data_IF_091887687032
#
_entry.id   IF_091887687032
#
_cell.length_a   1.000
_cell.length_b   1.000
_cell.length_c   1.000
_cell.angle_alpha   90.00
_cell.angle_beta   90.00
_cell.angle_gamma   90.00
#
_symmetry.space_group_name_H-M   'P 1'
#
loop_
_entity.id
_entity.type
_entity.pdbx_description
1 polymer ?
#
# COMPACT_ATOMS: atom_id res chain seq x y z
N UNK A 1 19.42 18.72 -21.51
CA UNK A 1 18.89 17.47 -19.95
C UNK A 1 17.83 17.02 -20.71
N UNK A 2 18.04 15.54 -20.37
CA UNK A 2 17.85 14.12 -20.88
C UNK A 2 16.50 13.56 -19.29
N UNK A 3 15.17 13.52 -19.72
CA UNK A 3 14.54 12.76 -18.27
C UNK A 3 14.48 11.31 -18.79
N UNK A 4 14.21 10.30 -17.91
CA UNK A 4 14.54 8.93 -18.17
C UNK A 4 13.44 8.11 -16.98
N UNK A 5 12.61 7.63 -17.24
CA UNK A 5 11.75 7.17 -16.62
C UNK A 5 11.01 5.57 -16.96
N UNK A 6 10.87 4.96 -15.98
CA UNK A 6 10.48 3.60 -16.34
C UNK A 6 8.44 3.46 -16.65
N UNK A 7 8.00 2.96 -17.35
CA UNK A 7 6.61 3.41 -17.82
C UNK A 7 6.25 3.06 -16.58
N UNK A 8 5.96 2.33 -15.50
CA UNK A 8 4.82 2.57 -14.35
C UNK A 8 5.94 3.06 -13.73
N UNK A 9 6.69 4.15 -13.42
CA UNK A 9 7.20 4.92 -12.70
C UNK A 9 6.67 6.57 -12.86
N UNK A 10 6.89 7.26 -12.06
CA UNK A 10 6.69 8.77 -11.99
C UNK A 10 5.14 9.24 -12.04
N UNK A 11 4.25 8.40 -12.00
CA UNK A 11 2.69 8.60 -11.93
C UNK A 11 2.15 8.50 -13.43
N UNK A 12 2.86 7.31 -14.10
CA UNK A 12 2.50 7.28 -15.51
C UNK A 12 1.10 6.61 -15.42
N UNK A 13 0.17 7.00 -16.21
CA UNK A 13 -1.25 5.80 -16.09
C UNK A 13 -1.20 4.89 -17.86
N UNK A 14 -1.54 3.63 -17.43
CA UNK A 14 -1.40 2.96 -18.85
C UNK A 14 -2.87 2.66 -18.71
N UNK A 15 -3.42 2.82 -20.24
CA UNK A 15 -4.38 2.31 -21.01
C UNK A 15 -4.40 1.51 -22.41
N UNK A 16 -5.12 0.33 -22.19
CA UNK A 16 -5.44 -0.33 -23.51
C UNK A 16 -6.10 -0.23 -24.47
N UNK A 17 -6.03 0.09 -25.69
CA UNK A 17 -7.46 0.33 -26.31
C UNK A 17 -7.01 -0.41 -27.58
N UNK A 18 -7.95 -1.46 -28.37
CA UNK A 18 -7.26 -2.65 -28.89
C UNK A 18 -6.19 -3.08 -28.93
N UNK A 19 -5.33 -3.27 -29.99
CA UNK A 19 -3.90 -3.72 -30.72
C UNK A 19 -2.90 -2.58 -29.78
N UNK A 20 -3.26 -1.84 -29.00
CA UNK A 20 -2.09 -0.58 -28.68
C UNK A 20 -2.18 -0.14 -27.27
N UNK A 21 -0.82 -0.57 -26.67
CA UNK A 21 -0.92 -0.11 -24.93
C UNK A 21 -0.39 0.98 -24.81
N UNK A 22 -0.85 1.81 -24.59
CA UNK A 22 -0.77 3.43 -24.60
C UNK A 22 -0.37 3.85 -23.12
N UNK A 23 0.76 4.38 -22.78
CA UNK A 23 1.30 5.23 -21.52
C UNK A 23 1.44 6.69 -21.61
N UNK A 24 0.47 6.97 -20.68
CA UNK A 24 0.31 8.70 -20.72
C UNK A 24 1.01 9.46 -19.24
N UNK A 25 1.92 10.34 -19.31
CA UNK A 25 2.60 10.92 -18.32
C UNK A 25 2.40 12.86 -18.64
N UNK A 26 2.67 13.77 -17.75
CA UNK A 26 2.58 14.77 -17.96
C UNK A 26 4.35 15.15 -17.36
N UNK A 27 4.88 16.21 -18.42
CA UNK A 27 5.87 16.65 -17.87
C UNK A 27 5.65 18.15 -17.58
N UNK A 28 6.25 18.78 -16.23
CA UNK A 28 5.65 19.81 -15.35
C UNK A 28 7.33 20.53 -15.43
N UNK A 29 7.03 21.64 -15.97
CA UNK A 29 7.57 22.43 -16.23
C UNK A 29 7.73 23.92 -15.17
N UNK A 30 8.34 24.16 -14.73
CA UNK A 30 8.34 25.13 -13.54
C UNK A 30 9.16 26.35 -13.60
N UNK A 31 7.95 27.46 -13.76
CA UNK A 31 9.71 28.56 -13.93
C UNK A 31 10.25 28.55 -12.60
N UNK A 32 11.35 29.69 -13.38
CA UNK A 32 12.32 29.84 -12.34
C UNK A 32 11.90 30.46 -11.25
N UNK A 33 12.62 30.11 -9.75
CA UNK A 33 12.25 30.77 -8.63
C UNK A 33 13.31 31.70 -8.58
N UNK A 34 13.36 32.89 -8.58
CA UNK A 34 14.09 34.17 -8.39
C UNK A 34 13.62 33.88 -6.68
N UNK A 35 15.54 34.11 -6.17
CA UNK A 35 15.72 34.52 -4.49
C UNK A 35 16.20 35.68 -4.00
N UNK A 36 15.11 36.47 -4.07
CA UNK A 36 15.70 38.05 -3.58
C UNK A 36 16.29 38.41 -2.46
N UNK A 37 17.55 38.94 -2.30
CA UNK A 37 18.51 39.70 -1.33
C UNK A 37 17.67 39.61 0.03
N UNK A 38 16.48 39.66 0.18
CA UNK A 38 15.73 39.99 1.32
C UNK A 38 15.03 38.14 1.60
N UNK A 39 15.88 37.41 1.01
CA UNK A 39 15.25 35.96 1.16
C UNK A 39 13.50 35.49 0.80
N UNK A 40 12.84 36.34 -0.17
CA UNK A 40 11.85 36.13 -0.49
C UNK A 40 11.75 35.31 -1.67
N UNK A 41 11.09 33.88 -1.90
CA UNK A 41 11.08 33.49 -3.28
C UNK A 41 10.50 33.92 -4.16
N UNK A 42 10.30 34.67 -5.31
CA UNK A 42 9.07 35.42 -6.06
C UNK A 42 9.48 34.26 -7.13
N UNK A 43 8.67 33.60 -7.43
CA UNK A 43 8.12 32.43 -8.81
C UNK A 43 7.15 33.45 -9.71
N UNK A 44 7.80 33.49 -10.90
CA UNK A 44 7.51 34.45 -11.50
C UNK A 44 7.03 34.12 -13.03
N UNK A 45 6.36 33.49 -13.37
CA UNK A 45 5.75 32.65 -14.45
C UNK A 45 4.38 31.95 -13.81
N UNK A 46 4.16 30.99 -14.73
CA UNK A 46 3.10 30.04 -15.17
C UNK A 46 3.87 28.68 -14.86
N UNK A 47 3.40 27.50 -14.31
CA UNK A 47 3.59 26.12 -15.05
C UNK A 47 3.21 25.57 -16.13
N UNK A 48 4.20 25.11 -16.82
CA UNK A 48 3.43 24.61 -18.23
C UNK A 48 3.48 22.76 -18.25
N UNK A 49 2.49 22.36 -18.46
CA UNK A 49 1.83 21.42 -18.54
C UNK A 49 2.37 20.39 -19.80
N UNK A 50 3.13 19.30 -20.48
CA UNK A 50 3.61 18.90 -21.70
C UNK A 50 3.03 17.54 -20.93
N UNK A 51 1.98 16.82 -22.08
CA UNK A 51 1.35 15.65 -21.59
C UNK A 51 2.50 14.77 -22.76
N UNK A 52 2.62 13.18 -21.82
CA UNK A 52 3.72 12.76 -23.34
C UNK A 52 3.18 11.35 -23.19
N UNK A 53 2.69 10.82 -24.16
CA UNK A 53 2.30 9.44 -24.81
C UNK A 53 3.08 8.57 -25.58
N UNK A 54 3.43 7.61 -24.67
CA UNK A 54 3.79 6.60 -25.62
C UNK A 54 3.21 5.33 -26.01
N UNK A 55 3.18 5.04 -27.41
CA UNK A 55 2.24 4.05 -28.02
C UNK A 55 3.27 2.81 -27.99
N UNK A 56 2.65 1.65 -27.39
CA UNK A 56 3.10 0.35 -27.60
C UNK A 56 2.46 -0.90 -28.38
N UNK A 57 2.36 -1.32 -29.42
CA UNK A 57 2.22 -2.30 -29.91
C UNK A 57 2.06 -3.58 -29.53
N UNK A 58 0.66 -4.00 -28.97
CA UNK A 58 0.23 -5.16 -28.86
C UNK A 58 1.71 -6.65 -29.36
N UNK A 59 2.22 -7.15 -29.06
CA UNK A 59 3.40 -7.91 -29.79
C UNK A 59 2.59 -9.56 -29.33
N UNK A 60 1.60 -9.61 -28.53
CA UNK A 60 1.52 -11.11 -28.17
C UNK A 60 0.27 -11.22 -27.73
N UNK A 61 -0.68 -11.76 -28.29
CA UNK A 61 -2.07 -12.22 -27.49
C UNK A 61 -2.03 -13.43 -27.17
N UNK A 62 -1.93 -12.80 -25.75
CA UNK A 62 -2.73 -14.23 -24.62
C UNK A 62 -3.68 -14.14 -24.24
N UNK A 63 -3.89 -15.78 -25.54
CA UNK A 63 -5.50 -16.10 -25.67
C UNK A 63 -4.93 -17.47 -24.61
N UNK A 64 -5.49 -16.52 -23.13
CA UNK A 64 -6.20 -17.69 -22.01
C UNK A 64 -7.18 -18.23 -22.50
N UNK A 65 -7.11 -19.32 -23.16
CA UNK A 65 -7.95 -20.23 -23.58
C UNK A 65 -8.58 -20.13 -21.69
N UNK A 66 -9.99 -20.28 -21.21
CA UNK A 66 -9.76 -21.29 -20.05
C UNK A 66 -9.52 -22.13 -19.67
N UNK A 67 -8.49 -22.84 -19.40
CA UNK A 67 -8.70 -24.11 -18.70
C UNK A 67 -9.93 -24.64 -18.43
N UNK A 68 -10.81 -25.09 -18.69
CA UNK A 68 -11.55 -25.61 -17.80
C UNK A 68 -10.71 -26.71 -16.99
N UNK A 69 -10.87 -26.38 -15.51
CA UNK A 69 -10.30 -27.15 -14.51
C UNK A 69 -10.64 -28.60 -14.34
N UNK A 70 -9.46 -29.85 -14.62
CA UNK A 70 -9.68 -31.09 -14.84
C UNK A 70 -9.47 -31.43 -13.25
N UNK A 71 -8.95 -30.63 -12.64
CA UNK A 71 -9.07 -30.40 -10.96
C UNK A 71 -10.45 -29.85 -10.31
N UNK A 72 -11.04 -31.37 -10.32
CA UNK A 72 -12.38 -30.89 -9.18
C UNK A 72 -11.92 -29.86 -8.27
N UNK A 73 -12.18 -28.81 -8.28
CA UNK A 73 -11.60 -27.78 -7.44
C UNK A 73 -11.90 -28.29 -5.95
N UNK A 74 -11.24 -28.73 -5.18
CA UNK A 74 -11.50 -28.43 -3.45
C UNK A 74 -13.08 -27.53 -3.71
N UNK A 75 -13.85 -27.38 -4.08
CA UNK A 75 -15.01 -26.88 -3.49
C UNK A 75 -15.71 -27.64 -2.70
N UNK A 76 -14.40 -27.81 -1.52
CA UNK A 76 -15.26 -27.53 0.08
C UNK A 76 -15.81 -26.34 -0.56
N UNK A 77 -17.05 -25.63 -0.70
CA UNK A 77 -17.80 -24.56 -0.56
C UNK A 77 -18.67 -24.77 0.68
N UNK A 78 -17.50 -25.40 1.90
CA UNK A 78 -18.27 -25.47 3.36
C UNK A 78 -18.48 -23.80 3.35
N UNK A 79 -19.65 -23.33 2.84
CA UNK A 79 -20.30 -22.08 3.20
C UNK A 79 -20.77 -23.00 4.78
N UNK A 80 -20.07 -22.53 5.73
CA UNK A 80 -20.21 -22.16 6.73
C UNK A 80 -19.70 -21.17 7.08
N UNK A 81 -20.86 -20.35 7.95
CA UNK A 81 -21.00 -19.22 8.46
C UNK A 81 -19.83 -19.35 9.63
N UNK A 82 -19.23 -18.95 9.38
CA UNK A 82 -18.11 -19.28 10.56
C UNK A 82 -17.63 -17.58 10.94
N UNK A 83 -17.87 -17.15 11.39
CA UNK A 83 -17.36 -15.35 11.67
C UNK A 83 -15.64 -15.93 11.97
N UNK A 84 -15.14 -14.88 11.60
CA UNK A 84 -13.88 -15.12 11.73
C UNK A 84 -13.44 -13.81 13.10
N UNK A 85 -13.19 -14.14 14.06
CA UNK A 85 -13.01 -12.90 15.08
C UNK A 85 -11.88 -12.63 14.76
N UNK A 86 -11.18 -11.67 14.50
CA UNK A 86 -10.23 -11.37 14.84
C UNK A 86 -9.55 -10.47 15.92
N UNK A 87 -8.52 -10.41 17.10
CA UNK A 87 -8.26 -9.57 17.77
C UNK A 87 -6.89 -9.52 17.81
N UNK A 88 -6.56 -7.82 18.06
CA UNK A 88 -5.50 -7.23 18.72
C UNK A 88 -5.62 -6.99 20.03
N UNK A 89 -4.67 -7.56 20.81
CA UNK A 89 -4.02 -7.16 21.77
C UNK A 89 -2.57 -6.78 22.47
N UNK A 90 -2.76 -5.53 23.23
CA UNK A 90 -1.30 -5.15 24.29
C UNK A 90 -0.95 -6.41 24.71
N UNK A 91 0.09 -7.00 24.74
CA UNK A 91 0.73 -7.84 26.07
C UNK A 91 1.62 -7.28 26.70
N UNK A 92 2.13 -7.83 27.88
CA UNK A 92 3.29 -7.65 29.00
C UNK A 92 4.72 -8.18 28.41
N UNK A 93 5.48 -7.25 28.47
CA UNK A 93 7.11 -7.35 28.00
C UNK A 93 7.14 -8.71 28.00
N UNK A 94 6.88 -9.99 28.64
CA UNK A 94 7.18 -11.18 28.84
C UNK A 94 6.02 -11.97 27.53
N UNK A 95 5.45 -11.28 27.25
CA UNK A 95 4.51 -11.55 26.07
C UNK A 95 3.89 -12.89 26.82
N UNK A 96 3.22 -12.60 28.18
CA UNK A 96 2.93 -14.33 28.43
C UNK A 96 1.34 -14.04 29.20
N UNK A 97 1.19 -12.48 29.44
CA UNK A 97 -0.23 -12.06 29.83
C UNK A 97 -0.74 -10.46 28.98
N UNK A 98 -2.11 -10.71 29.12
CA UNK A 98 -2.24 -9.34 28.58
C UNK A 98 -2.21 -7.67 29.70
N UNK A 99 -1.88 -7.27 28.66
CA UNK A 99 -1.11 -5.84 29.65
C UNK A 99 -2.79 -5.37 30.01
N UNK A 100 -2.18 -4.40 31.49
CA UNK A 100 -3.67 -4.30 32.00
C UNK A 100 -3.72 -2.34 31.78
N UNK A 101 -2.96 -2.23 31.92
CA UNK A 101 -2.86 -0.36 31.28
C UNK A 101 -2.26 -0.30 30.03
N UNK A 102 -2.73 0.52 29.37
CA UNK A 102 -3.11 1.52 28.18
C UNK A 102 -2.23 2.47 27.91
N UNK A 103 -0.90 2.80 29.56
CA UNK A 103 0.04 3.80 29.49
C UNK A 103 1.19 3.41 28.35
N UNK A 104 1.71 4.00 28.06
CA UNK A 104 3.28 3.99 27.79
C UNK A 104 4.26 4.37 27.76
N UNK A 105 5.59 4.64 28.46
CA UNK A 105 6.44 5.64 28.53
C UNK A 105 6.90 5.52 27.26
N UNK A 106 7.61 6.88 26.93
CA UNK A 106 8.76 6.89 25.80
C UNK A 106 9.97 6.52 25.79
N UNK A 107 9.90 5.37 24.89
CA UNK A 107 11.14 4.23 24.66
C UNK A 107 11.01 3.16 25.44
N UNK A 108 9.69 2.53 25.64
CA UNK A 108 8.91 1.61 26.04
C UNK A 108 8.49 0.74 24.84
N UNK A 109 8.77 -0.44 25.10
CA UNK A 109 8.60 -1.30 23.64
C UNK A 109 6.82 -1.59 23.71
N UNK A 110 5.76 -1.60 22.60
CA UNK A 110 4.76 -2.44 22.69
C UNK A 110 4.97 -3.49 21.93
N UNK A 111 3.98 -4.41 22.77
CA UNK A 111 3.94 -5.94 22.60
C UNK A 111 2.62 -5.82 21.87
N UNK A 112 2.21 -6.34 20.78
CA UNK A 112 1.11 -6.82 20.18
C UNK A 112 0.89 -8.13 19.60
N UNK A 113 -0.32 -8.91 20.13
CA UNK A 113 -0.81 -10.16 19.64
C UNK A 113 -1.69 -10.36 19.07
N UNK A 114 -1.70 -10.61 17.30
CA UNK A 114 -2.80 -10.58 16.14
C UNK A 114 -3.33 -12.12 16.52
N UNK A 115 -4.41 -12.35 16.97
CA UNK A 115 -5.24 -13.85 17.22
C UNK A 115 -6.63 -13.78 16.05
N UNK A 116 -6.95 -15.06 15.88
CA UNK A 116 -8.09 -15.25 15.25
C UNK A 116 -8.83 -16.43 15.93
N UNK A 117 -9.71 -16.33 15.79
CA UNK A 117 -11.08 -17.10 16.58
C UNK A 117 -11.72 -17.63 15.65
N UNK A 118 -11.39 -19.11 15.17
CA UNK A 118 -12.66 -19.46 14.17
C UNK A 118 -12.62 -20.67 14.66
N UNK A 119 -13.78 -21.60 15.20
CA UNK A 119 -14.43 -22.28 15.93
C UNK A 119 -14.82 -23.44 15.04
N UNK A 120 -14.86 -23.15 13.81
CA UNK A 120 -15.21 -24.02 12.18
C UNK A 120 -14.38 -23.94 11.28
N UNK A 121 -13.49 -23.69 11.64
CA UNK A 121 -11.97 -23.72 10.47
C UNK A 121 -11.23 -24.74 10.87
N UNK A 122 -10.62 -24.87 9.71
CA UNK A 122 -9.14 -25.67 9.75
C UNK A 122 -8.29 -24.94 10.16
N UNK A 123 -7.00 -25.36 10.70
CA UNK A 123 -6.03 -24.42 11.68
C UNK A 123 -5.80 -23.20 10.51
N UNK A 124 -5.61 -22.09 10.83
CA UNK A 124 -5.82 -21.08 9.97
C UNK A 124 -4.15 -20.55 10.40
N UNK A 125 -3.63 -19.60 9.64
CA UNK A 125 -2.32 -18.68 9.56
C UNK A 125 -2.61 -17.23 9.72
N UNK A 126 -2.34 -16.63 11.00
CA UNK A 126 -2.60 -15.07 10.48
C UNK A 126 -1.73 -14.16 9.96
N UNK A 127 -1.80 -13.49 9.04
CA UNK A 127 -1.04 -12.46 8.62
C UNK A 127 -0.84 -11.07 8.66
N UNK A 128 0.07 -10.16 8.84
CA UNK A 128 -0.26 -8.91 9.56
C UNK A 128 0.07 -8.44 7.89
N UNK A 129 -0.95 -7.59 7.66
CA UNK A 129 -0.47 -6.79 6.16
C UNK A 129 -0.27 -5.32 6.37
N UNK A 130 -0.67 -4.77 7.23
CA UNK A 130 -0.15 -3.23 7.52
C UNK A 130 -0.83 -3.15 8.73
N UNK A 131 -0.14 -1.60 9.30
CA UNK A 131 -0.08 -1.64 11.29
C UNK A 131 -0.20 -0.07 10.64
N UNK A 132 -1.25 0.51 10.91
CA UNK A 132 -0.28 2.14 10.98
C UNK A 132 -1.13 2.55 12.61
N UNK A 133 -0.50 3.56 13.15
CA UNK A 133 -0.72 4.34 14.14
C UNK A 133 -0.85 6.03 14.10
N UNK A 134 -2.31 6.13 14.14
CA UNK A 134 -3.29 7.62 14.39
C UNK A 134 -3.10 8.20 15.62
N UNK A 135 -3.78 9.56 15.66
CA UNK A 135 -3.82 10.21 16.31
C UNK A 135 -5.44 9.84 17.14
N UNK A 136 -5.92 9.53 16.29
CA UNK A 136 -7.22 9.45 16.25
C UNK A 136 -7.77 7.72 15.93
N UNK A 137 -8.48 7.13 16.24
CA UNK A 137 -8.84 5.75 15.89
C UNK A 137 -10.06 5.88 14.54
N UNK A 138 -9.46 6.75 13.84
CA UNK A 138 -9.85 7.13 12.30
C UNK A 138 -8.77 6.46 11.15
N UNK A 139 -9.01 5.98 10.42
CA UNK A 139 -7.66 4.99 9.80
C UNK A 139 -6.64 5.69 8.98
N UNK A 140 -7.52 6.97 8.38
CA UNK A 140 -7.27 7.98 7.49
C UNK A 140 -6.67 8.74 8.31
N UNK A 141 -6.78 9.66 9.49
CA UNK A 141 -6.71 10.65 10.27
C UNK A 141 -4.99 10.82 10.09
N UNK A 142 -4.72 11.94 9.91
CA UNK A 142 -3.38 12.59 9.81
C UNK A 142 -3.03 13.31 11.11
N UNK A 143 -1.95 13.27 12.10
CA UNK A 143 -0.62 12.45 11.10
C UNK A 143 -0.97 10.26 11.90
N UNK A 144 -0.06 10.11 10.57
CA UNK A 144 -0.41 8.63 10.63
C UNK A 144 0.89 8.17 10.10
N UNK A 145 1.67 6.91 11.48
CA UNK A 145 2.50 6.22 10.89
C UNK A 145 2.41 5.06 10.72
N UNK A 146 2.98 4.88 9.52
CA UNK A 146 3.27 3.39 8.92
C UNK A 146 4.42 2.62 9.54
N UNK A 147 4.00 1.51 10.93
CA UNK A 147 5.10 0.37 10.63
C UNK A 147 5.07 -1.09 10.70
N UNK A 148 4.21 -1.12 10.10
CA UNK A 148 4.37 -2.59 9.25
C UNK A 148 3.70 -1.92 8.08
N UNK A 149 4.04 -2.89 6.94
CA UNK A 149 3.82 -2.28 5.45
C UNK A 149 4.11 -3.70 4.50
N UNK A 150 3.29 -4.09 3.64
CA UNK A 150 3.58 -5.49 2.94
C UNK A 150 4.29 -6.66 3.09
N UNK A 151 3.75 -7.35 3.48
CA UNK A 151 4.63 -8.93 3.24
C UNK A 151 5.43 -9.06 4.82
N UNK A 152 4.67 -8.01 5.84
CA UNK A 152 5.38 -8.53 6.99
C UNK A 152 6.92 -7.73 7.17
N UNK A 153 7.11 -6.64 6.48
CA UNK A 153 8.63 -6.15 6.63
C UNK A 153 8.22 -4.92 7.54
N UNK A 154 8.66 -4.88 8.54
CA UNK A 154 9.05 -3.98 10.07
C UNK A 154 9.95 -2.68 9.00
N UNK A 155 9.71 -1.38 8.77
CA UNK A 155 10.42 -0.85 8.15
C UNK A 155 11.63 0.14 9.19
N UNK A 156 13.21 0.38 8.72
CA UNK A 156 13.91 0.70 9.48
C UNK A 156 13.39 2.20 10.35
N UNK A 157 13.90 2.07 11.77
CA UNK A 157 13.66 2.66 12.53
C UNK A 157 14.70 4.47 12.03
N UNK A 158 14.49 5.61 11.82
CA UNK A 158 14.23 6.54 11.34
C UNK A 158 15.00 7.34 12.43
#
# INVERSE_FOLDING_TARGET
MVISAGLQQCGTESSAHGEWLVYSNQLLLFPPVVLTSSGSAIVRGTTTVIPVECHYKRKQTVNATPLTPTWLPMTSTISVFGLLHFSLRTMADDCTSIRSSSEYQQGEAVFLEASVEAPMHPPLTVYVDSCVATLKPEPLSLPSYKFVTKQGSVPPPN
#
